data_IF_451060935145
#
_entry.id   IF_451060935145
#
_cell.length_a   1.000
_cell.length_b   1.000
_cell.length_c   1.000
_cell.angle_alpha   90.00
_cell.angle_beta   90.00
_cell.angle_gamma   90.00
#
_symmetry.space_group_name_H-M   'P 1'
#
loop_
_entity.id
_entity.type
_entity.pdbx_description
1 polymer ?
#
# COMPACT_ATOMS: atom_id res chain seq x y z
N UNK A 1 -3.72 -50.01 5.24
CA UNK A 1 -4.89 -49.87 4.01
C UNK A 1 -6.06 -49.11 4.26
N UNK A 2 -5.87 -48.10 3.65
CA UNK A 2 -6.43 -46.86 4.15
C UNK A 2 -6.38 -45.14 3.66
N UNK A 3 -6.09 -44.98 2.50
CA UNK A 3 -5.35 -43.80 1.84
C UNK A 3 -5.80 -43.73 0.78
N UNK A 4 -6.94 -44.68 -0.10
CA UNK A 4 -7.41 -44.38 -1.33
C UNK A 4 -9.12 -43.63 -1.62
N UNK A 5 -9.77 -43.70 -0.56
CA UNK A 5 -11.27 -43.39 -0.75
C UNK A 5 -11.23 -41.85 -0.61
N UNK A 6 -10.80 -40.67 -0.80
CA UNK A 6 -11.25 -39.44 -0.44
C UNK A 6 -11.35 -38.78 -1.52
N UNK A 7 -10.62 -38.89 -2.61
CA UNK A 7 -10.36 -38.67 -3.97
C UNK A 7 -11.64 -38.96 -4.62
N UNK A 8 -12.18 -40.30 -3.98
CA UNK A 8 -13.81 -41.06 -5.36
C UNK A 8 -14.85 -39.89 -4.67
N UNK A 9 -15.03 -39.69 -2.89
CA UNK A 9 -16.67 -38.75 -2.79
C UNK A 9 -16.49 -37.31 -2.97
N UNK A 10 -15.24 -36.76 -3.31
CA UNK A 10 -15.26 -35.68 -3.93
C UNK A 10 -15.77 -35.33 -5.61
N UNK A 11 -15.08 -36.47 -5.69
CA UNK A 11 -15.55 -36.67 -7.41
C UNK A 11 -17.07 -37.28 -8.28
N UNK A 12 -18.03 -37.35 -6.98
CA UNK A 12 -19.33 -37.61 -7.21
C UNK A 12 -20.38 -36.16 -7.28
N UNK A 13 -19.69 -35.07 -6.97
CA UNK A 13 -20.50 -34.23 -7.03
C UNK A 13 -20.19 -33.04 -8.31
N UNK A 14 -19.07 -32.73 -8.73
CA UNK A 14 -18.39 -32.06 -10.02
C UNK A 14 -17.93 -33.51 -11.24
N UNK A 15 -18.64 -32.32 -12.54
CA UNK A 15 -18.33 -32.74 -13.80
C UNK A 15 -16.35 -32.98 -13.73
N UNK A 16 -15.94 -33.53 -14.64
CA UNK A 16 -14.77 -33.50 -14.81
C UNK A 16 -14.08 -32.50 -15.32
N UNK A 17 -14.66 -31.49 -16.08
CA UNK A 17 -14.36 -30.08 -16.54
C UNK A 17 -14.28 -29.32 -15.09
N UNK A 18 -15.87 -29.14 -14.48
CA UNK A 18 -15.67 -28.25 -13.32
C UNK A 18 -14.01 -28.52 -12.03
N UNK A 19 -13.81 -29.75 -12.57
CA UNK A 19 -12.90 -30.32 -11.15
C UNK A 19 -11.56 -29.78 -11.98
N UNK A 20 -11.13 -30.08 -13.24
CA UNK A 20 -9.68 -29.30 -13.68
C UNK A 20 -9.48 -27.80 -13.35
N UNK A 21 -10.63 -27.17 -13.55
CA UNK A 21 -11.07 -25.90 -13.46
C UNK A 21 -10.58 -25.16 -12.39
N UNK A 22 -11.06 -25.66 -11.22
CA UNK A 22 -11.23 -25.76 -9.87
C UNK A 22 -10.06 -25.93 -8.99
N UNK A 23 -9.34 -27.60 -9.66
CA UNK A 23 -7.91 -27.40 -9.43
C UNK A 23 -6.76 -26.40 -9.58
N UNK A 24 -6.81 -25.90 -11.26
CA UNK A 24 -6.40 -25.11 -11.90
C UNK A 24 -6.68 -23.69 -11.23
N UNK A 25 -7.70 -23.67 -10.78
CA UNK A 25 -7.75 -22.39 -9.85
C UNK A 25 -7.22 -22.19 -8.35
N UNK A 26 -7.19 -23.58 -7.51
CA UNK A 26 -6.80 -23.91 -6.55
C UNK A 26 -5.12 -23.76 -6.47
N UNK A 27 -4.60 -23.90 -7.48
CA UNK A 27 -3.04 -24.07 -7.92
C UNK A 27 -2.36 -22.64 -8.11
N UNK A 28 -3.26 -21.87 -8.88
CA UNK A 28 -3.26 -20.61 -9.02
C UNK A 28 -2.98 -19.72 -7.55
N UNK A 29 -4.14 -19.94 -7.09
CA UNK A 29 -4.18 -19.46 -5.63
C UNK A 29 -2.99 -19.77 -4.97
N UNK A 30 -2.33 -20.88 -4.71
CA UNK A 30 -1.26 -21.54 -4.12
C UNK A 30 -0.42 -20.85 -4.37
N UNK A 31 0.23 -20.90 -5.37
CA UNK A 31 1.15 -19.87 -6.13
C UNK A 31 1.68 -18.48 -6.37
N UNK A 32 0.17 -18.02 -5.55
CA UNK A 32 -0.07 -16.71 -6.02
C UNK A 32 1.25 -15.77 -5.37
N UNK A 33 1.92 -16.20 -4.60
CA UNK A 33 3.21 -15.46 -4.49
C UNK A 33 4.08 -15.55 -4.60
N UNK A 34 4.42 -16.47 -5.54
CA UNK A 34 5.11 -16.71 -6.64
C UNK A 34 5.61 -15.48 -7.30
N UNK A 35 3.98 -14.64 -7.71
CA UNK A 35 3.88 -13.48 -9.04
C UNK A 35 4.54 -12.29 -7.76
N UNK A 36 4.27 -12.11 -6.61
CA UNK A 36 4.51 -11.21 -5.86
C UNK A 36 5.91 -10.71 -5.98
N UNK A 37 6.57 -12.31 -5.25
CA UNK A 37 8.24 -12.41 -5.25
C UNK A 37 8.51 -12.07 -6.51
N UNK A 38 8.28 -12.60 -7.64
CA UNK A 38 9.06 -12.22 -9.37
C UNK A 38 9.07 -11.03 -9.48
N UNK A 39 7.64 -9.91 -9.10
CA UNK A 39 7.45 -8.77 -8.98
C UNK A 39 8.75 -7.76 -7.85
N UNK A 40 8.41 -8.60 -6.83
CA UNK A 40 10.01 -8.08 -6.39
C UNK A 40 11.72 -8.21 -6.43
N UNK A 41 11.91 -9.21 -7.63
CA UNK A 41 12.85 -9.50 -7.91
C UNK A 41 13.58 -8.83 -9.16
N UNK A 42 12.32 -8.22 -9.75
CA UNK A 42 12.52 -7.61 -11.13
C UNK A 42 12.88 -6.08 -10.72
N UNK A 43 12.00 -5.47 -9.43
CA UNK A 43 12.76 -4.58 -8.96
C UNK A 43 14.28 -4.32 -8.54
N UNK A 44 14.35 -5.44 -7.48
CA UNK A 44 16.01 -5.18 -7.34
C UNK A 44 16.73 -5.76 -8.50
N UNK A 45 16.47 -6.43 -9.45
CA UNK A 45 17.04 -6.48 -10.65
C UNK A 45 17.11 -5.16 -11.38
N UNK A 46 16.58 -4.04 -11.22
CA UNK A 46 16.64 -2.67 -12.38
C UNK A 46 15.88 -3.06 -13.33
N UNK A 47 14.83 -4.28 -13.45
CA UNK A 47 14.49 -4.82 -15.09
C UNK A 47 12.79 -3.77 -15.71
N UNK A 48 12.23 -2.98 -15.16
CA UNK A 48 11.99 -2.10 -15.68
C UNK A 48 12.51 -0.87 -16.19
N UNK A 49 13.73 -0.29 -15.41
CA UNK A 49 14.07 1.05 -16.00
C UNK A 49 15.25 0.37 -17.42
N UNK A 50 16.09 -0.85 -17.28
CA UNK A 50 16.40 -1.26 -18.41
C UNK A 50 15.66 -1.46 -19.21
N UNK A 51 14.55 -2.15 -19.23
CA UNK A 51 13.83 -2.11 -20.78
C UNK A 51 13.10 -0.55 -20.79
N UNK A 52 13.00 0.24 -20.33
CA UNK A 52 12.91 1.63 -20.53
C UNK A 52 13.69 2.47 -21.04
N UNK A 53 15.02 2.44 -20.76
CA UNK A 53 16.18 3.16 -21.35
C UNK A 53 16.52 2.62 -22.71
N UNK A 54 16.06 1.07 -22.95
CA UNK A 54 16.26 0.98 -24.47
C UNK A 54 14.62 1.13 -25.19
N UNK A 55 14.04 2.40 -24.76
CA UNK A 55 12.94 2.98 -25.24
C UNK A 55 11.24 1.86 -25.12
N UNK A 56 11.47 0.85 -24.00
CA UNK A 56 10.51 0.44 -23.29
C UNK A 56 9.93 -0.94 -24.16
N UNK A 57 11.08 -1.46 -24.80
CA UNK A 57 11.06 -3.03 -25.61
C UNK A 57 12.95 -3.40 -25.42
N UNK A 58 12.76 -4.78 -25.17
CA UNK A 58 14.19 -5.47 -25.09
C UNK A 58 13.89 -6.70 -25.43
N UNK A 59 14.85 -7.06 -25.83
CA UNK A 59 14.93 -8.73 -25.89
C UNK A 59 15.76 -9.18 -24.77
N UNK A 60 15.54 -10.68 -24.26
CA UNK A 60 15.85 -11.15 -23.24
C UNK A 60 17.99 -10.74 -22.79
N UNK A 61 18.12 -11.06 -24.10
CA UNK A 61 20.10 -10.91 -23.77
C UNK A 61 20.00 -9.14 -23.79
N UNK A 62 19.13 -8.16 -24.03
CA UNK A 62 19.26 -7.36 -23.41
C UNK A 62 19.24 -6.83 -22.43
N UNK A 63 18.08 -7.06 -21.75
CA UNK A 63 17.57 -6.82 -19.82
C UNK A 63 19.10 -7.63 -19.78
N UNK A 64 19.49 -9.31 -19.65
CA UNK A 64 20.66 -9.72 -18.80
C UNK A 64 21.75 -8.57 -18.91
N UNK A 65 22.00 -8.30 -20.14
CA UNK A 65 22.80 -7.41 -20.33
C UNK A 65 23.20 -5.44 -19.11
N UNK A 66 21.72 -5.42 -19.67
CA UNK A 66 21.76 -4.12 -18.77
C UNK A 66 21.59 -4.37 -16.88
N UNK A 67 20.89 -5.71 -16.71
CA UNK A 67 20.87 -6.45 -15.24
C UNK A 67 21.96 -6.57 -15.01
N UNK A 68 23.31 -6.98 -15.30
CA UNK A 68 24.36 -7.81 -15.34
C UNK A 68 24.12 -9.25 -14.77
N UNK A 69 23.21 -9.50 -15.45
CA UNK A 69 22.91 -10.74 -15.33
C UNK A 69 24.00 -11.95 -15.36
N UNK A 70 24.46 -12.83 -14.70
CA UNK A 70 25.35 -14.19 -15.16
C UNK A 70 25.17 -14.71 -16.29
N UNK A 71 25.70 -15.08 -17.06
CA UNK A 71 25.84 -15.29 -18.29
C UNK A 71 25.00 -16.98 -17.91
N UNK A 72 25.34 -17.91 -16.98
CA UNK A 72 24.96 -19.05 -16.60
C UNK A 72 23.21 -18.88 -16.08
N UNK A 73 22.58 -17.95 -15.44
CA UNK A 73 21.37 -17.66 -15.45
C UNK A 73 20.16 -16.92 -16.27
N UNK A 74 20.43 -16.78 -17.40
CA UNK A 74 19.53 -16.29 -18.60
C UNK A 74 18.86 -16.81 -18.82
N UNK A 75 19.02 -18.21 -18.81
CA UNK A 75 17.54 -18.91 -19.28
C UNK A 75 16.84 -19.11 -18.02
N UNK A 76 16.91 -18.54 -16.77
CA UNK A 76 16.36 -18.57 -15.65
C UNK A 76 15.32 -17.42 -15.23
N UNK A 77 16.33 -16.25 -15.77
CA UNK A 77 15.98 -14.77 -16.31
C UNK A 77 14.65 -15.06 -17.19
N UNK A 78 14.98 -15.97 -18.25
CA UNK A 78 13.37 -15.79 -19.39
C UNK A 78 12.38 -16.53 -18.73
N UNK A 79 12.64 -17.61 -17.58
CA UNK A 79 11.87 -18.33 -16.78
C UNK A 79 11.23 -17.10 -15.59
N UNK A 80 12.04 -16.24 -15.09
CA UNK A 80 11.15 -14.95 -14.55
C UNK A 80 10.30 -14.04 -15.81
N UNK A 81 10.87 -13.55 -16.46
CA UNK A 81 10.22 -12.76 -17.57
C UNK A 81 8.98 -13.38 -18.07
N UNK A 82 8.41 -14.85 -18.36
CA UNK A 82 7.73 -15.45 -18.65
C UNK A 82 6.15 -15.22 -17.38
N UNK A 83 6.63 -15.52 -16.28
CA UNK A 83 5.98 -15.22 -15.03
C UNK A 83 4.79 -13.97 -14.82
N UNK A 84 6.22 -12.84 -15.06
CA UNK A 84 5.97 -11.59 -15.45
C UNK A 84 5.30 -11.16 -16.49
N UNK A 85 5.42 -11.53 -17.55
CA UNK A 85 4.23 -11.49 -18.82
C UNK A 85 3.14 -11.92 -18.78
N UNK A 86 3.18 -13.14 -17.98
CA UNK A 86 2.00 -13.73 -18.13
C UNK A 86 1.05 -12.88 -16.95
N UNK A 87 1.57 -12.65 -15.31
CA UNK A 87 1.05 -11.38 -15.00
C UNK A 87 0.45 -10.28 -15.11
N UNK A 88 1.20 -9.98 -16.22
CA UNK A 88 0.35 -8.44 -16.94
C UNK A 88 1.45 -7.25 -16.81
N UNK A 89 2.73 -7.72 -15.89
CA UNK A 89 3.79 -6.52 -15.43
C UNK A 89 4.33 -6.42 -16.87
N UNK A 90 4.56 -7.17 -17.73
CA UNK A 90 5.51 -6.37 -19.16
C UNK A 90 4.62 -7.20 -20.26
N UNK A 91 4.45 -7.12 -21.36
CA UNK A 91 4.13 -7.77 -22.73
C UNK A 91 5.22 -8.79 -23.79
N UNK A 92 4.83 -9.86 -23.96
CA UNK A 92 5.65 -11.10 -24.89
C UNK A 92 5.41 -10.29 -26.41
N UNK A 93 6.23 -10.19 -27.16
CA UNK A 93 6.29 -10.53 -28.89
C UNK A 93 6.89 -11.04 -29.22
N UNK A 94 6.81 -11.53 -30.45
CA UNK A 94 7.69 -12.21 -31.27
C UNK A 94 7.71 -11.60 -32.25
N UNK A 95 9.00 -11.04 -32.51
CA UNK A 95 8.91 -10.50 -33.98
C UNK A 95 10.81 -11.00 -34.33
N UNK A 96 10.81 -11.26 -36.07
CA UNK A 96 11.71 -11.53 -37.16
C UNK A 96 12.35 -13.28 -35.58
N UNK A 97 11.53 -13.78 -35.15
CA UNK A 97 12.38 -14.92 -34.39
C UNK A 97 12.92 -14.89 -33.04
N UNK A 98 13.13 -13.15 -32.76
CA UNK A 98 13.01 -13.08 -31.55
C UNK A 98 12.14 -12.71 -30.52
N UNK A 99 11.98 -12.80 -29.34
CA UNK A 99 11.30 -12.51 -28.19
C UNK A 99 11.81 -11.21 -27.42
N UNK A 100 10.70 -10.12 -27.77
CA UNK A 100 10.97 -9.15 -27.25
C UNK A 100 9.85 -9.14 -25.61
N UNK A 101 10.50 -8.23 -24.68
CA UNK A 101 9.26 -7.66 -23.82
C UNK A 101 9.08 -6.45 -24.00
N UNK A 102 8.12 -6.31 -23.36
CA UNK A 102 7.76 -4.66 -23.01
C UNK A 102 7.02 -3.77 -22.24
N UNK A 103 7.09 -2.35 -21.95
CA UNK A 103 6.60 -1.98 -20.66
C UNK A 103 4.64 -2.42 -21.08
N UNK A 104 4.38 -2.57 -20.02
CA UNK A 104 2.68 -2.13 -19.94
C UNK A 104 2.49 -1.19 -19.37
N UNK A 105 0.94 -0.81 -18.72
CA UNK A 105 0.41 -0.20 -17.66
C UNK A 105 0.96 -0.40 -16.44
N UNK A 106 1.18 -1.56 -15.91
CA UNK A 106 1.51 -1.85 -14.88
C UNK A 106 2.53 -1.20 -14.58
N UNK A 107 4.03 -1.91 -15.57
CA UNK A 107 5.68 -1.77 -15.43
C UNK A 107 5.66 -0.24 -15.69
N UNK A 108 5.16 0.42 -16.29
CA UNK A 108 5.41 2.19 -16.49
C UNK A 108 5.07 2.83 -15.06
N UNK A 109 3.82 2.29 -14.73
CA UNK A 109 4.56 2.34 -12.78
C UNK A 109 5.28 2.74 -12.66
N UNK A 110 6.16 1.57 -12.77
CA UNK A 110 7.92 1.22 -11.94
C UNK A 110 8.45 2.34 -12.35
N UNK A 111 8.52 3.08 -13.60
CA UNK A 111 9.90 3.57 -13.94
C UNK A 111 9.75 5.18 -13.89
N UNK A 112 10.03 6.04 -12.10
CA UNK A 112 10.45 5.14 -11.04
C UNK A 112 9.41 5.54 -10.37
N UNK A 113 7.83 5.67 -10.82
CA UNK A 113 7.32 6.42 -10.18
C UNK A 113 6.99 5.62 -8.26
N UNK A 114 6.48 4.45 -8.46
CA UNK A 114 5.90 3.40 -7.70
C UNK A 114 6.82 2.34 -7.45
N UNK A 115 8.11 2.14 -7.92
CA UNK A 115 9.13 1.27 -7.73
C UNK A 115 9.21 1.04 -6.16
N UNK A 116 9.98 1.87 -5.92
CA UNK A 116 10.01 1.60 -4.38
C UNK A 116 8.87 1.29 -3.19
N UNK A 117 7.95 1.06 -3.78
CA UNK A 117 6.15 0.53 -3.14
C UNK A 117 6.44 -0.81 -2.84
N UNK A 118 6.88 -1.50 -4.31
CA UNK A 118 6.98 -2.79 -3.99
C UNK A 118 7.77 -3.61 -3.00
N UNK A 119 9.30 -3.30 -2.57
CA UNK A 119 9.75 -3.75 -1.94
C UNK A 119 9.01 -3.51 -0.49
N UNK A 120 8.29 -2.36 0.15
CA UNK A 120 7.73 -2.12 1.14
C UNK A 120 6.08 -3.78 1.21
N UNK A 121 5.38 -3.75 -0.14
CA UNK A 121 4.41 -4.79 0.06
C UNK A 121 4.77 -5.71 0.29
N UNK A 122 6.12 -6.25 -0.92
CA UNK A 122 6.68 -7.28 -0.65
C UNK A 122 7.79 -7.28 -0.14
N UNK A 123 7.68 -6.87 1.59
CA UNK A 123 8.77 -7.60 2.33
C UNK A 123 9.08 -8.61 3.27
N UNK A 124 9.90 -9.48 2.80
CA UNK A 124 10.37 -10.77 3.24
C UNK A 124 9.11 -10.95 4.73
N UNK A 125 9.76 -9.74 5.94
CA UNK A 125 9.44 -9.95 7.36
C UNK A 125 7.90 -9.70 7.37
N UNK A 126 6.85 -8.69 6.30
CA UNK A 126 5.99 -8.92 6.51
C UNK A 126 4.62 -10.23 5.79
N UNK A 127 5.73 -10.62 4.57
CA UNK A 127 5.15 -11.93 3.84
C UNK A 127 5.38 -13.08 4.73
N UNK A 128 6.28 -12.94 5.75
CA UNK A 128 6.20 -14.44 6.37
C UNK A 128 5.60 -13.93 7.99
N UNK A 129 5.32 -13.16 8.80
CA UNK A 129 4.44 -13.16 9.51
C UNK A 129 2.76 -13.46 8.63
N UNK A 130 2.64 -13.52 8.15
CA UNK A 130 1.57 -13.92 7.53
C UNK A 130 1.30 -15.65 7.18
N UNK A 131 2.83 -16.60 6.93
CA UNK A 131 2.31 -17.71 7.45
C UNK A 131 2.40 -18.24 9.33
N UNK A 132 1.96 -17.23 10.19
CA UNK A 132 1.55 -17.09 11.62
C UNK A 132 0.27 -16.95 11.70
N UNK A 133 -0.42 -16.81 10.44
CA UNK A 133 -1.93 -16.76 10.55
C UNK A 133 -2.70 -17.35 11.27
N UNK A 134 -2.78 -18.41 11.01
CA UNK A 134 -3.63 -20.15 12.40
C UNK A 134 -2.88 -19.85 12.89
N UNK A 135 -1.68 -20.09 13.56
CA UNK A 135 -1.63 -20.26 14.80
C UNK A 135 -2.07 -18.89 15.71
N UNK A 136 -2.06 -17.20 15.36
CA UNK A 136 -2.33 -16.41 16.17
C UNK A 136 -3.77 -16.34 16.37
N UNK A 137 -4.49 -16.84 15.36
CA UNK A 137 -6.07 -16.60 15.37
C UNK A 137 -6.56 -18.02 16.37
N UNK A 138 -5.53 -18.95 17.18
CA UNK A 138 -5.80 -20.60 17.94
C UNK A 138 -5.12 -20.13 19.01
N UNK A 139 -4.05 -19.46 18.88
CA UNK A 139 -3.35 -19.71 20.35
C UNK A 139 -3.45 -18.26 21.32
N UNK A 140 -4.12 -18.69 22.26
CA UNK A 140 -4.34 -17.92 23.28
C UNK A 140 -3.50 -16.85 24.32
N UNK A 141 -1.79 -17.47 24.16
CA UNK A 141 -0.70 -16.76 24.71
C UNK A 141 -0.21 -15.45 23.57
N UNK A 142 -0.74 -15.45 22.11
CA UNK A 142 -0.63 -14.05 21.88
C UNK A 142 -1.50 -13.31 21.44
N UNK A 143 -2.52 -13.12 21.85
CA UNK A 143 -4.00 -12.77 21.90
C UNK A 143 -3.58 -11.57 22.06
N UNK A 144 -2.76 -10.71 22.43
CA UNK A 144 -2.69 -9.60 23.16
C UNK A 144 -1.10 -9.00 21.79
N UNK A 145 -0.91 -9.60 20.89
CA UNK A 145 0.10 -9.70 20.33
C UNK A 145 -0.25 -9.06 18.68
N UNK A 146 0.35 -8.29 18.18
CA UNK A 146 0.16 -8.34 16.71
C UNK A 146 0.61 -9.20 15.88
N UNK A 147 0.44 -9.39 15.15
CA UNK A 147 0.81 -10.43 14.09
C UNK A 147 2.12 -10.60 13.97
N UNK A 148 2.32 -9.68 13.36
CA UNK A 148 4.13 -9.65 13.20
C UNK A 148 5.14 -9.70 14.59
N UNK A 149 4.48 -9.49 15.77
CA UNK A 149 5.09 -9.59 17.16
C UNK A 149 4.92 -11.39 17.60
N UNK A 150 3.87 -11.87 16.85
CA UNK A 150 4.01 -13.23 17.60
C UNK A 150 4.41 -14.08 16.39
N UNK A 151 4.62 -13.60 15.27
CA UNK A 151 5.62 -14.40 14.28
C UNK A 151 7.31 -14.05 14.54
N UNK A 152 7.28 -12.73 15.01
CA UNK A 152 8.80 -12.49 14.91
C UNK A 152 9.67 -12.30 16.23
N UNK A 153 8.72 -12.51 17.37
CA UNK A 153 8.88 -12.58 18.88
C UNK A 153 9.83 -10.72 19.39
N UNK A 154 9.17 -10.33 18.16
CA UNK A 154 9.86 -8.11 18.57
C UNK A 154 9.06 -7.46 18.08
N UNK A 155 8.65 -6.40 18.33
CA UNK A 155 7.77 -5.00 17.66
C UNK A 155 8.46 -4.66 16.66
N UNK A 156 8.15 -4.65 15.55
CA UNK A 156 8.64 -3.77 14.28
C UNK A 156 9.43 -2.91 14.55
N UNK A 157 9.17 -1.80 15.39
CA UNK A 157 10.57 -0.86 15.98
C UNK A 157 11.69 -1.25 16.23
N UNK A 158 12.09 -2.73 16.86
CA UNK A 158 12.94 -3.06 17.52
C UNK A 158 13.83 -3.96 16.37
N UNK A 159 12.75 -4.59 15.07
CA UNK A 159 13.18 -5.18 14.29
C UNK A 159 13.62 -4.52 13.07
N UNK A 160 13.15 -3.06 13.20
CA UNK A 160 13.60 -1.88 11.99
C UNK A 160 15.13 -1.59 12.60
N UNK A 161 15.30 -1.22 13.94
CA UNK A 161 16.50 -0.83 14.30
C UNK A 161 17.66 -1.83 14.16
N UNK A 162 17.29 -3.10 14.53
CA UNK A 162 18.02 -3.97 14.05
C UNK A 162 18.93 -4.56 12.79
N UNK A 163 18.24 -4.25 11.84
CA UNK A 163 18.07 -4.50 10.45
C UNK A 163 18.45 -3.57 9.66
N UNK A 164 17.89 -2.03 9.94
CA UNK A 164 18.22 -0.68 9.30
C UNK A 164 17.28 -0.18 8.13
N UNK A 165 16.29 -0.98 7.96
CA UNK A 165 14.63 -1.46 6.97
C UNK A 165 14.13 -0.12 7.22
N UNK A 166 14.45 1.04 8.01
CA UNK A 166 13.62 2.38 7.71
C UNK A 166 13.76 2.76 6.57
N UNK A 167 14.58 3.45 5.72
CA UNK A 167 14.78 4.25 4.86
C UNK A 167 14.05 2.99 3.58
N UNK A 168 13.74 1.90 3.21
CA UNK A 168 12.98 1.02 2.22
C UNK A 168 11.39 1.90 2.33
N UNK A 169 11.29 1.64 3.65
CA UNK A 169 9.70 2.26 4.22
C UNK A 169 9.19 3.63 3.58
N UNK A 170 10.36 4.26 4.22
CA UNK A 170 10.08 5.99 3.58
C UNK A 170 10.09 6.20 2.24
N UNK A 171 11.38 5.73 1.42
CA UNK A 171 11.00 5.56 0.11
C UNK A 171 9.65 5.26 -0.70
N UNK A 172 9.44 4.08 -0.11
CA UNK A 172 7.72 3.64 -0.99
C UNK A 172 6.90 4.90 -0.43
N UNK A 173 6.52 5.26 0.98
CA UNK A 173 5.87 6.30 1.17
C UNK A 173 5.98 7.14 0.65
N UNK A 174 7.01 8.16 0.18
CA UNK A 174 7.51 9.27 -0.46
C UNK A 174 6.91 8.70 -2.17
N UNK A 175 7.00 7.38 -2.30
CA UNK A 175 6.74 7.24 -3.94
C UNK A 175 5.07 7.30 -4.12
N UNK A 176 4.70 6.81 -2.84
CA UNK A 176 3.00 6.77 -2.95
C UNK A 176 2.45 8.20 -3.14
N UNK A 177 2.95 8.73 -2.13
CA UNK A 177 2.50 9.90 -1.56
C UNK A 177 2.56 11.05 -2.43
N UNK A 178 3.68 10.87 -3.29
CA UNK A 178 3.56 11.97 -4.85
C UNK A 178 2.92 11.30 -6.11
N UNK A 179 2.64 10.21 -6.19
CA UNK A 179 1.39 9.70 -7.08
C UNK A 179 -0.12 10.15 -6.33
N UNK A 180 -0.36 10.27 -5.17
CA UNK A 180 -1.26 10.57 -4.91
C UNK A 180 -1.72 12.26 -5.09
N UNK A 181 -0.58 12.99 -4.56
CA UNK A 181 -0.52 14.55 -4.39
C UNK A 181 -0.66 14.92 -5.84
N UNK A 182 -0.09 14.31 -6.87
CA UNK A 182 -0.76 14.52 -8.22
C UNK A 182 -1.97 14.63 -9.08
N UNK A 183 -2.81 13.85 -8.68
CA UNK A 183 -4.23 13.23 -8.93
C UNK A 183 -4.90 14.01 -7.85
N UNK A 184 -4.82 14.65 -6.91
CA UNK A 184 -5.30 15.77 -6.06
C UNK A 184 -5.23 16.82 -5.91
N UNK A 185 -4.54 17.17 -6.55
CA UNK A 185 -3.67 18.68 -7.28
C UNK A 185 -4.53 18.63 -8.48
N UNK A 186 -4.45 17.70 -9.29
CA UNK A 186 -4.89 17.81 -10.85
C UNK A 186 -6.69 17.50 -11.02
N UNK A 187 -7.04 16.55 -9.74
CA UNK A 187 -8.77 16.10 -9.82
C UNK A 187 -9.73 16.75 -8.67
N UNK A 188 -8.92 16.89 -7.59
CA UNK A 188 -9.55 17.53 -5.98
C UNK A 188 -9.03 18.85 -6.05
N UNK A 189 -8.43 19.71 -6.72
CA UNK A 189 -7.89 20.50 -6.00
C UNK A 189 -9.21 21.44 -5.40
N UNK A 190 -9.99 21.29 -5.36
CA UNK A 190 -11.26 22.31 -4.95
C UNK A 190 -11.55 21.88 -3.67
N UNK A 191 -11.32 21.27 -3.06
CA UNK A 191 -11.27 20.38 -1.20
C UNK A 191 -10.53 21.39 -0.99
N UNK A 192 -9.09 21.94 -1.23
CA UNK A 192 -8.26 22.88 -0.99
C UNK A 192 -8.98 24.40 -0.69
N UNK A 193 -10.16 24.76 -1.38
CA UNK A 193 -10.56 25.87 -1.64
C UNK A 193 -11.07 26.52 -0.02
N UNK A 194 -9.96 27.78 -0.31
CA UNK A 194 -10.44 28.67 1.34
C UNK A 194 -9.85 28.15 2.54
N UNK A 195 -8.73 27.02 2.11
CA UNK A 195 -8.05 26.50 3.42
C UNK A 195 -6.15 27.46 3.27
N UNK A 196 -6.34 27.91 4.34
CA UNK A 196 -5.46 28.52 4.56
C UNK A 196 -3.91 27.86 5.65
N UNK A 197 -4.69 27.41 6.04
CA UNK A 197 -3.52 26.28 6.72
C UNK A 197 -4.02 24.43 7.17
N UNK A 198 -2.71 24.11 6.69
CA UNK A 198 -3.10 22.41 6.92
C UNK A 198 -1.83 21.88 7.64
N UNK A 199 -2.41 20.94 8.29
CA UNK A 199 -1.94 19.96 9.60
C UNK A 199 -1.45 18.34 8.88
N UNK A 200 -0.68 18.00 8.47
CA UNK A 200 -0.41 16.69 7.80
C UNK A 200 0.05 15.99 8.74
N UNK A 201 -1.03 15.02 9.96
CA UNK A 201 -0.59 13.81 10.82
C UNK A 201 0.11 12.49 10.08
N UNK A 202 1.21 12.38 10.75
CA UNK A 202 2.09 11.22 10.61
C UNK A 202 2.40 11.30 8.70
N UNK A 203 2.76 12.68 8.32
CA UNK A 203 3.38 13.19 7.12
C UNK A 203 4.55 12.55 6.75
N UNK A 204 5.39 11.76 7.59
CA UNK A 204 6.71 11.24 7.61
C UNK A 204 7.65 12.36 7.35
N UNK A 205 8.70 12.35 6.14
CA UNK A 205 9.17 13.45 5.90
C UNK A 205 8.76 14.32 4.95
N UNK A 206 7.57 14.61 4.90
CA UNK A 206 6.65 15.71 4.56
C UNK A 206 6.54 15.82 2.99
N UNK A 207 6.48 14.57 2.20
CA UNK A 207 6.11 14.45 0.79
C UNK A 207 5.01 14.95 0.37
N UNK A 208 3.54 14.67 0.55
CA UNK A 208 2.81 15.28 0.47
C UNK A 208 2.89 17.10 0.54
N UNK A 209 2.64 17.26 2.55
CA UNK A 209 2.76 18.59 2.72
C UNK A 209 3.53 19.62 1.55
N UNK A 210 4.73 18.93 0.77
CA UNK A 210 6.04 19.85 0.38
C UNK A 210 4.78 20.25 -1.11
N UNK A 211 4.57 19.26 -1.62
CA UNK A 211 3.81 19.26 -3.29
C UNK A 211 2.67 19.97 -2.98
N UNK A 212 1.87 19.99 -1.64
CA UNK A 212 1.15 20.43 -1.56
C UNK A 212 1.19 22.09 -1.40
N UNK A 213 2.32 22.29 -0.47
CA UNK A 213 2.97 23.71 -0.05
C UNK A 213 3.90 24.04 -1.98
N UNK A 214 4.03 23.65 -2.41
CA UNK A 214 4.40 24.15 -3.80
C UNK A 214 3.03 23.87 -5.26
N UNK A 215 2.05 23.96 -4.81
CA UNK A 215 0.58 24.23 -6.02
C UNK A 215 0.46 25.45 -4.90
N UNK A 216 0.08 25.08 -3.63
CA UNK A 216 -0.30 25.91 -3.38
C UNK A 216 0.15 26.89 -1.93
N UNK A 217 1.19 27.80 -2.72
CA UNK A 217 2.15 28.86 -2.09
C UNK A 217 1.58 29.38 -0.98
N UNK A 218 0.06 30.10 -0.81
CA UNK A 218 -0.33 30.84 -0.17
C UNK A 218 -0.93 30.24 1.46
N UNK A 219 -0.32 28.41 1.17
CA UNK A 219 -1.48 27.43 1.71
C UNK A 219 -0.25 27.28 3.17
N UNK A 220 -0.15 27.52 4.43
CA UNK A 220 0.52 27.06 5.35
C UNK A 220 0.83 25.84 5.58
N UNK A 221 1.52 24.78 5.06
CA UNK A 221 1.86 23.40 5.60
C UNK A 221 2.57 23.15 6.76
N UNK A 222 1.79 22.51 7.52
CA UNK A 222 3.04 21.84 8.84
C UNK A 222 2.55 19.98 8.73
N UNK A 223 3.93 19.53 9.24
CA UNK A 223 3.50 17.76 9.37
C UNK A 223 3.79 17.50 10.56
N UNK A 224 2.87 16.85 11.22
CA UNK A 224 2.68 16.49 12.65
C UNK A 224 3.49 14.95 13.06
N UNK A 225 4.51 14.75 13.26
CA UNK A 225 4.72 13.34 13.10
C UNK A 225 5.81 13.34 14.49
N UNK A 226 6.16 11.53 14.99
CA UNK A 226 6.85 11.90 16.17
C UNK A 226 8.37 12.25 16.20
N UNK A 227 8.92 12.79 17.22
CA UNK A 227 10.04 13.10 17.34
C UNK A 227 10.96 12.53 16.77
N UNK A 228 11.18 10.99 16.50
CA UNK A 228 12.63 10.37 16.02
C UNK A 228 12.58 10.59 14.38
N UNK A 229 11.06 10.96 13.57
CA UNK A 229 10.77 11.14 12.68
C UNK A 229 11.13 12.15 11.80
N UNK A 230 10.28 13.47 12.79
CA UNK A 230 10.89 14.92 12.56
C UNK A 230 12.30 14.85 12.83
N UNK A 231 12.93 14.34 13.40
CA UNK A 231 14.54 14.36 13.33
C UNK A 231 15.27 14.18 11.93
N UNK A 232 14.77 13.36 11.07
CA UNK A 232 15.32 12.53 10.34
C UNK A 232 14.94 13.29 8.56
N UNK A 233 13.70 14.29 8.81
CA UNK A 233 13.14 14.74 8.11
C UNK A 233 13.95 16.07 7.49
N UNK A 234 14.06 16.19 6.01
CA UNK A 234 14.62 17.63 5.68
C UNK A 234 14.25 18.78 6.00
N UNK A 235 14.90 19.52 6.10
CA UNK A 235 14.07 21.16 6.03
C UNK A 235 13.81 21.81 4.99
N UNK A 236 12.21 22.00 4.42
CA UNK A 236 11.96 22.60 3.39
C UNK A 236 11.09 23.53 3.60
N UNK A 237 10.04 24.04 2.74
CA UNK A 237 8.96 25.34 2.67
C UNK A 237 8.16 24.68 3.71
N UNK A 238 8.03 23.78 4.43
CA UNK A 238 6.81 22.89 5.31
C UNK A 238 7.14 22.89 7.06
N UNK A 239 6.67 23.41 8.05
CA UNK A 239 6.92 23.41 9.57
C UNK A 239 6.84 22.15 9.41
N UNK A 240 8.04 21.20 10.52
CA UNK A 240 7.82 20.47 11.00
C UNK A 240 7.57 20.63 12.54
N UNK A 241 6.75 19.66 12.80
CA UNK A 241 6.26 19.92 14.24
C UNK A 241 6.65 18.18 15.19
N UNK A 242 7.34 18.18 15.93
CA UNK A 242 7.42 16.95 17.08
C UNK A 242 6.43 16.70 17.63
N UNK A 243 5.63 15.99 17.86
CA UNK A 243 4.60 15.83 18.68
C UNK A 243 3.93 14.24 18.23
N UNK A 244 2.91 14.17 19.41
CA UNK A 244 2.37 12.67 19.64
C UNK A 244 0.40 13.49 19.24
N UNK A 245 0.08 12.79 17.72
CA UNK A 245 -1.33 13.09 17.48
C UNK A 245 -2.54 13.21 18.77
N UNK A 246 -2.48 11.95 19.54
CA UNK A 246 -3.16 11.34 20.97
C UNK A 246 -3.05 12.14 21.56
N UNK A 247 -2.08 13.32 21.75
CA UNK A 247 -1.82 14.26 22.51
C UNK A 247 -2.44 15.76 22.20
N UNK A 248 -1.79 16.09 21.28
CA UNK A 248 -2.02 17.36 20.48
C UNK A 248 -1.85 17.89 19.14
N UNK A 249 -2.47 17.94 18.41
CA UNK A 249 -2.38 18.56 17.01
C UNK A 249 -2.36 20.21 16.86
N UNK A 250 -1.63 21.11 16.13
CA UNK A 250 -1.76 22.26 16.18
C UNK A 250 -2.82 22.93 15.80
N UNK A 251 -3.44 23.82 15.58
CA UNK A 251 -4.80 24.09 15.10
C UNK A 251 -3.74 24.80 13.71
N UNK A 252 -5.16 24.48 12.85
CA UNK A 252 -5.16 24.12 10.98
C UNK A 252 -6.58 24.34 10.53
N UNK A 253 -6.82 25.40 9.21
CA UNK A 253 -7.88 25.27 8.89
C UNK A 253 -8.55 24.06 8.41
N UNK A 254 -7.67 22.86 8.31
CA UNK A 254 -7.58 21.32 7.44
C UNK A 254 -6.69 20.66 8.43
N UNK A 255 -7.12 19.48 8.83
CA UNK A 255 -6.18 18.79 9.04
C UNK A 255 -5.96 17.22 7.68
N UNK A 256 -5.35 16.93 7.44
CA UNK A 256 -4.92 15.39 6.52
C UNK A 256 -4.11 13.86 7.38
N UNK A 257 -5.19 12.94 7.13
CA UNK A 257 -4.24 12.02 7.50
C UNK A 257 -4.43 10.79 6.24
N UNK A 258 -3.19 10.58 6.13
CA UNK A 258 -2.53 9.62 4.79
C UNK A 258 -2.31 8.55 5.31
N UNK A 259 -3.20 7.51 4.85
CA UNK A 259 -2.76 5.63 5.50
C UNK A 259 -2.67 5.75 7.13
N UNK A 260 -2.89 7.08 7.92
CA UNK A 260 -2.99 6.88 9.67
C UNK A 260 -3.98 6.31 10.26
N UNK A 261 -5.29 6.47 9.94
CA UNK A 261 -5.75 5.70 11.06
C UNK A 261 -6.42 4.49 10.70
N UNK A 262 -6.09 3.58 9.23
CA UNK A 262 -5.70 2.34 9.48
C UNK A 262 -5.14 1.20 10.28
N UNK A 263 -4.01 2.22 11.04
CA UNK A 263 -2.73 1.92 11.78
C UNK A 263 -3.48 1.51 13.01
N UNK A 264 -4.93 1.92 13.24
CA UNK A 264 -5.40 1.81 14.73
C UNK A 264 -6.71 1.18 14.69
N UNK A 265 -7.08 1.04 16.34
CA UNK A 265 -8.66 0.10 16.04
C UNK A 265 -9.60 1.54 16.55
N UNK A 266 -10.90 1.12 16.68
CA UNK A 266 -11.83 2.27 16.37
C UNK A 266 -11.73 3.27 17.74
N UNK A 267 -11.59 2.37 18.69
CA UNK A 267 -11.50 3.41 19.87
C UNK A 267 -10.07 4.30 19.46
N UNK A 268 -8.97 4.08 19.22
CA UNK A 268 -7.85 4.77 19.40
C UNK A 268 -8.23 6.35 17.58
N UNK A 269 -8.62 5.34 16.97
CA UNK A 269 -9.30 6.02 15.53
C UNK A 269 -9.69 7.61 16.24
N UNK A 270 -10.84 7.03 16.83
CA UNK A 270 -12.13 8.37 17.32
C UNK A 270 -11.42 9.06 18.35
N UNK A 271 -10.40 8.49 19.16
CA UNK A 271 -9.52 9.96 19.82
C UNK A 271 -8.52 10.24 19.22
N UNK A 272 -7.92 9.73 17.87
CA UNK A 272 -7.59 11.18 16.60
C UNK A 272 -8.48 11.77 16.59
N UNK A 273 -9.54 11.59 16.00
CA UNK A 273 -10.34 12.13 15.20
C UNK A 273 -11.22 13.49 15.95
N UNK A 274 -10.80 13.14 17.48
CA UNK A 274 -11.64 13.91 18.14
C UNK A 274 -10.80 14.94 18.62
N UNK A 275 -9.45 15.24 18.80
CA UNK A 275 -7.95 16.05 18.59
C UNK A 275 -8.61 16.73 17.15
N UNK A 276 -8.48 16.32 16.07
CA UNK A 276 -8.69 16.68 14.79
C UNK A 276 -9.48 17.64 14.91
N UNK A 277 -11.10 17.30 15.06
CA UNK A 277 -12.04 18.14 15.57
C UNK A 277 -11.90 19.13 16.69
N UNK A 278 -10.82 19.40 17.86
CA UNK A 278 -10.38 20.68 17.94
C UNK A 278 -9.69 21.20 17.82
N UNK A 279 -8.65 21.05 16.80
CA UNK A 279 -7.58 21.42 16.22
C UNK A 279 -8.39 22.40 14.90
N UNK A 280 -9.64 22.29 13.97
CA UNK A 280 -9.95 22.47 13.32
C UNK A 280 -11.15 23.58 13.58
N UNK A 281 -11.14 24.65 12.84
CA UNK A 281 -12.66 26.29 12.87
C UNK A 281 -13.82 24.99 12.38
N UNK A 282 -14.78 25.95 12.43
CA UNK A 282 -16.08 25.49 12.74
C UNK A 282 -16.64 25.53 11.14
N UNK A 283 -15.67 25.97 10.18
CA UNK A 283 -15.53 25.77 8.43
C UNK A 283 -14.92 24.90 8.39
N UNK A 284 -13.72 24.51 9.32
CA UNK A 284 -12.47 23.73 8.78
C UNK A 284 -13.17 22.09 8.89
N UNK A 285 -11.95 21.47 7.74
CA UNK A 285 -12.36 20.15 7.92
C UNK A 285 -11.42 19.09 7.80
N UNK A 286 -11.75 17.84 7.83
CA UNK A 286 -10.43 16.78 8.14
C UNK A 286 -10.56 15.97 6.84
N UNK A 287 -9.50 15.93 5.98
CA UNK A 287 -9.09 14.71 5.06
C UNK A 287 -8.60 13.94 5.22
N UNK A 288 -9.06 12.49 4.89
CA UNK A 288 -8.58 11.50 5.01
C UNK A 288 -8.28 10.55 4.10
N UNK A 289 -6.81 10.34 3.39
CA UNK A 289 -6.91 9.54 2.59
C UNK A 289 -6.50 7.58 2.56
N UNK A 290 -7.20 6.80 2.98
CA UNK A 290 -7.41 5.68 2.99
C UNK A 290 -8.53 4.68 2.26
N UNK A 291 -8.51 3.34 2.84
CA UNK A 291 -9.49 2.11 1.88
C UNK A 291 -10.80 2.32 2.31
N UNK A 292 -11.84 2.39 1.55
CA UNK A 292 -13.03 2.24 2.31
C UNK A 292 -13.77 0.75 1.44
N UNK A 293 -13.76 0.36 1.84
CA UNK A 293 -14.04 -1.90 1.73
C UNK A 293 -15.31 -1.34 1.17
N UNK A 294 -15.31 -2.01 -0.05
CA UNK A 294 -16.62 -2.10 -0.97
C UNK A 294 -17.19 -0.63 -1.58
N UNK A 295 -16.60 0.74 -1.18
CA UNK A 295 -16.96 1.58 -1.64
C UNK A 295 -17.40 1.82 -3.23
N UNK A 296 -18.05 1.69 -4.06
CA UNK A 296 -18.15 2.32 -5.41
C UNK A 296 -18.27 1.21 -6.30
N UNK A 297 -17.80 0.01 -6.06
CA UNK A 297 -17.15 -1.44 -6.74
C UNK A 297 -17.86 -2.74 -6.88
N UNK A 298 -18.35 -2.89 -7.64
CA UNK A 298 -18.90 -4.15 -8.15
C UNK A 298 -17.51 -5.24 -7.47
N UNK A 299 -18.26 -6.57 -7.93
CA UNK A 299 -16.69 -7.70 -7.43
C UNK A 299 -15.61 -7.46 -8.54
N UNK A 300 -14.76 -7.35 -8.07
CA UNK A 300 -13.44 -7.17 -9.42
C UNK A 300 -11.80 -6.90 -8.48
N UNK A 301 -10.91 -6.56 -9.35
CA UNK A 301 -9.60 -6.41 -8.90
C UNK A 301 -9.48 -5.33 -8.21
N UNK A 302 -10.26 -4.38 -7.94
CA UNK A 302 -10.13 -3.25 -7.12
C UNK A 302 -10.50 -3.74 -5.45
N UNK A 303 -11.88 -4.08 -5.58
CA UNK A 303 -12.80 -4.80 -4.25
C UNK A 303 -11.24 -5.94 -3.86
N UNK A 304 -10.56 -6.83 -4.41
CA UNK A 304 -10.01 -7.61 -4.13
C UNK A 304 -8.02 -7.10 -3.70
N UNK A 305 -8.35 -6.07 -4.04
CA UNK A 305 -7.21 -4.85 -3.25
C UNK A 305 -7.07 -4.86 -2.48
N UNK A 306 -8.21 -4.18 -1.95
CA UNK A 306 -8.89 -3.46 -0.45
C UNK A 306 -8.81 -4.61 -0.18
N UNK A 307 -9.18 -6.13 -0.31
CA UNK A 307 -9.71 -6.74 1.06
C UNK A 307 -7.97 -7.27 1.16
N UNK A 308 -7.08 -7.54 0.06
CA UNK A 308 -5.75 -7.81 0.70
C UNK A 308 -5.27 -6.92 1.39
N UNK A 309 -5.24 -5.66 1.10
CA UNK A 309 -4.97 -4.47 2.17
C UNK A 309 -4.96 -4.91 3.61
N UNK A 310 -6.56 -5.69 3.87
CA UNK A 310 -6.92 -5.27 5.20
C UNK A 310 -6.28 -6.32 5.91
N UNK A 311 -5.85 -7.58 5.03
CA UNK A 311 -5.36 -9.21 5.55
C UNK A 311 -4.05 -8.70 5.89
N UNK A 312 -3.00 -7.14 4.77
CA UNK A 312 -1.79 -6.59 4.94
C UNK A 312 -1.77 -5.97 6.41
N UNK A 313 -3.03 -5.19 6.63
CA UNK A 313 -2.65 -4.47 8.16
C UNK A 313 -2.81 -5.05 9.23
N UNK A 314 -3.57 -6.29 9.37
CA UNK A 314 -3.35 -7.52 10.54
C UNK A 314 -2.33 -7.18 11.01
N UNK A 315 -1.09 -7.41 10.40
CA UNK A 315 0.29 -7.55 10.78
C UNK A 315 0.76 -6.21 12.14
N UNK A 316 0.05 -5.09 11.63
CA UNK A 316 0.25 -4.04 12.44
C UNK A 316 -1.13 -4.14 13.50
N UNK A 317 -1.93 -4.86 13.75
CA UNK A 317 -3.08 -4.89 14.50
C UNK A 317 -4.05 -3.51 13.54
N UNK A 318 -4.24 -2.73 12.72
CA UNK A 318 -4.97 -1.75 11.55
C UNK A 318 -5.91 -3.04 11.15
N UNK A 319 -6.54 -2.51 10.30
CA UNK A 319 -7.96 -2.53 9.74
C UNK A 319 -7.78 -1.29 8.51
N UNK A 320 -8.27 -2.15 7.12
CA UNK A 320 -9.54 -1.30 6.63
C UNK A 320 -10.76 -1.32 7.12
N UNK A 321 -11.56 -0.02 6.51
CA UNK A 321 -13.08 0.06 7.31
C UNK A 321 -13.85 -0.48 6.05
N UNK A 322 -15.09 -0.63 6.23
CA UNK A 322 -15.99 -0.37 5.19
C UNK A 322 -16.76 1.31 5.40
N UNK A 323 -17.59 1.51 4.89
CA UNK A 323 -18.16 2.52 5.33
C UNK A 323 -18.98 3.30 5.94
N UNK A 324 -19.70 2.23 6.87
CA UNK A 324 -20.39 2.25 7.97
C UNK A 324 -19.59 2.45 9.02
N UNK A 325 -18.36 1.15 9.02
CA UNK A 325 -17.56 1.65 9.71
C UNK A 325 -16.96 2.88 9.93
N UNK A 326 -16.32 3.42 8.92
CA UNK A 326 -15.91 4.93 9.00
C UNK A 326 -16.88 5.98 9.38
N UNK A 327 -18.41 5.55 9.09
CA UNK A 327 -19.22 6.96 9.50
C UNK A 327 -19.50 6.85 10.58
N UNK A 328 -19.37 5.63 11.49
CA UNK A 328 -19.23 5.43 12.91
C UNK A 328 -18.30 6.05 13.66
N UNK A 329 -17.08 5.69 13.31
CA UNK A 329 -16.24 6.18 14.25
C UNK A 329 -16.00 7.84 13.65
N UNK A 330 -16.58 8.37 12.99
CA UNK A 330 -16.65 10.07 12.28
C UNK A 330 -17.72 10.74 13.89
N UNK A 331 -19.29 9.85 13.30
CA UNK A 331 -19.87 10.55 14.26
C UNK A 331 -19.69 10.66 15.74
N UNK A 332 -18.83 9.49 16.07
CA UNK A 332 -18.81 9.10 17.51
C UNK A 332 -17.91 10.11 18.16
N UNK A 333 -16.89 10.79 16.98
CA UNK A 333 -15.71 11.50 17.05
C UNK A 333 -16.36 13.31 17.13
N UNK A 334 -17.43 13.34 17.25
CA UNK A 334 -18.07 14.42 17.06
C UNK A 334 -18.43 15.47 16.07
N UNK A 335 -18.30 15.37 14.93
CA UNK A 335 -18.43 15.61 13.69
C UNK A 335 -19.91 15.35 13.09
N UNK A 336 -20.60 16.05 11.93
CA UNK A 336 -21.79 16.24 11.75
C UNK A 336 -21.79 15.83 10.20
N UNK A 337 -21.18 15.77 9.49
CA UNK A 337 -20.90 15.20 8.12
C UNK A 337 -20.10 15.00 7.16
N UNK A 338 -20.48 14.18 6.28
CA UNK A 338 -18.68 13.92 6.10
C UNK A 338 -19.21 13.31 4.22
N UNK A 339 -18.20 13.58 3.20
CA UNK A 339 -18.03 13.05 2.03
C UNK A 339 -17.23 11.88 1.36
N UNK A 340 -17.42 11.30 1.02
CA UNK A 340 -16.72 10.03 0.40
C UNK A 340 -16.43 9.87 -0.87
N UNK A 341 -15.53 10.09 -2.00
CA UNK A 341 -14.80 10.05 -2.92
C UNK A 341 -14.28 9.16 -3.26
N UNK A 342 -14.43 7.96 -4.41
CA UNK A 342 -12.98 6.94 -4.72
C UNK A 342 -12.47 8.19 -5.41
N UNK A 343 -11.40 7.53 -5.15
CA UNK A 343 -10.11 8.02 -5.89
C UNK A 343 -8.75 6.94 -6.00
N UNK A 344 -7.99 7.51 -7.03
CA UNK A 344 -6.91 6.55 -7.11
C UNK A 344 -7.02 4.65 -7.17
N UNK A 345 -8.21 4.62 -7.95
CA UNK A 345 -8.65 3.21 -7.84
C UNK A 345 -9.01 2.13 -6.64
N UNK A 346 -8.10 2.13 -5.53
CA UNK A 346 -9.16 1.08 -4.64
C UNK A 346 -8.82 1.64 -3.39
N UNK A 347 -8.56 3.47 -3.38
CA UNK A 347 -8.41 4.46 -2.33
C UNK A 347 -9.50 5.29 -2.45
N UNK A 348 -10.00 5.99 -1.00
CA UNK A 348 -11.05 7.05 -0.82
C UNK A 348 -10.03 7.91 -0.26
N UNK A 349 -11.14 9.39 -0.70
CA UNK A 349 -11.09 10.29 -0.36
C UNK A 349 -12.50 10.53 0.70
N UNK A 350 -11.93 10.96 1.92
CA UNK A 350 -13.00 11.22 3.03
C UNK A 350 -13.14 12.30 3.39
N UNK A 351 -13.47 13.34 3.13
CA UNK A 351 -13.82 14.90 3.61
C UNK A 351 -14.46 14.50 4.80
N UNK A 352 -14.35 15.16 5.95
CA UNK A 352 -15.12 14.86 7.28
C UNK A 352 -15.61 16.61 7.53
N UNK A 353 -16.68 16.89 8.50
CA UNK A 353 -17.25 18.29 8.71
C UNK A 353 -17.72 18.11 10.03
N UNK A 354 -17.03 19.52 10.94
CA UNK A 354 -17.24 19.75 12.35
C UNK A 354 -18.62 19.69 12.49
#
# INVERSE_FOLDING_TARGET
MGHVHTTSENKAMMSTEEFLQAQTELYNLSLAYVKSVALRASIDLQIPEAIHRRGGSATLSDIAAETGTHGTKVSYLGRLMRVLAISGVFSMHSDDGAVYYKLTHVSRLLVPALSPMVPVLVDPLAATALFSLADWFTDERVSELTLFEAAHGCTRSEMTAKKGMGGMFNAGMVADSRVLTDILLSEHGDMFEGVGSLVDIGGGHGGVAEAIAKALPDMKCTVLDLPHVVKEAATGNVQFVAGDAFQYIPPADAVLLKWFLQLFNDEDAIKVLRRCREAIPAKGKVIIFDVVVGSHCEDGPTRETQLLFDIFMMRVGGREREEQQWRNIIFEAGFTDYKISVVLGFRSIIEVYP
#
